data_IF_988838859217
#
_entry.id   IF_988838859217
#
_cell.length_a   1.000
_cell.length_b   1.000
_cell.length_c   1.000
_cell.angle_alpha   90.00
_cell.angle_beta   90.00
_cell.angle_gamma   90.00
#
_symmetry.space_group_name_H-M   'P 1'
#
loop_
_entity.id
_entity.type
_entity.pdbx_description
1 polymer ?
#
# COMPACT_ATOMS: atom_id res chain seq x y z
N UNK A 1 -59.76 -34.37 29.41
CA UNK A 1 -59.62 -34.50 30.88
C UNK A 1 -58.20 -35.07 30.97
N UNK A 2 -57.34 -34.71 32.19
CA UNK A 2 -56.14 -35.87 31.51
C UNK A 2 -55.32 -35.25 30.53
N UNK A 3 -53.93 -35.13 30.40
CA UNK A 3 -52.87 -35.39 31.03
C UNK A 3 -51.85 -36.40 30.20
N UNK A 4 -50.61 -36.25 29.92
CA UNK A 4 -49.33 -36.55 29.88
C UNK A 4 -48.38 -36.39 29.66
N UNK A 5 -47.32 -36.46 30.76
CA UNK A 5 -46.26 -35.92 30.83
C UNK A 5 -45.23 -36.31 29.93
N UNK A 6 -44.22 -35.58 29.32
CA UNK A 6 -42.97 -36.00 29.24
C UNK A 6 -41.32 -35.08 28.99
N UNK A 7 -40.48 -35.66 29.50
CA UNK A 7 -39.49 -34.64 30.13
C UNK A 7 -38.52 -33.91 28.95
N UNK A 8 -38.26 -32.72 29.11
CA UNK A 8 -37.36 -32.01 28.44
C UNK A 8 -36.37 -31.90 29.79
N UNK A 9 -34.76 -31.45 29.48
CA UNK A 9 -33.94 -31.05 29.61
C UNK A 9 -33.51 -30.23 29.21
N UNK A 10 -33.65 -28.84 29.82
CA UNK A 10 -32.69 -27.49 29.65
C UNK A 10 -31.62 -27.61 30.23
N UNK A 11 -30.54 -27.69 29.05
CA UNK A 11 -28.74 -27.55 29.72
C UNK A 11 -29.26 -25.93 29.95
N UNK A 12 -28.70 -25.59 30.64
CA UNK A 12 -28.20 -24.18 31.23
C UNK A 12 -28.00 -23.15 29.87
N UNK A 13 -28.21 -21.76 29.61
CA UNK A 13 -27.25 -21.26 28.50
C UNK A 13 -25.97 -21.02 28.96
N UNK A 14 -25.08 -21.10 28.29
CA UNK A 14 -23.79 -20.79 29.02
C UNK A 14 -23.65 -18.77 28.74
N UNK A 15 -23.26 -18.30 29.75
CA UNK A 15 -23.05 -16.82 29.98
C UNK A 15 -21.88 -16.54 29.31
N UNK A 16 -22.53 -15.33 28.00
CA UNK A 16 -21.37 -14.72 27.55
C UNK A 16 -20.55 -14.66 28.29
N UNK A 17 -19.14 -14.48 28.04
CA UNK A 17 -17.68 -13.90 28.96
C UNK A 17 -18.14 -12.15 29.57
N UNK A 18 -17.86 -12.29 30.42
CA UNK A 18 -18.03 -10.72 31.24
C UNK A 18 -16.84 -9.86 30.20
N UNK A 19 -18.15 -8.56 30.40
CA UNK A 19 -16.75 -7.41 29.75
C UNK A 19 -15.94 -7.11 30.47
N UNK A 20 -14.77 -7.09 29.82
CA UNK A 20 -13.35 -6.75 30.58
C UNK A 20 -13.45 -5.18 31.26
N UNK A 21 -12.85 -5.23 32.45
CA UNK A 21 -12.79 -3.81 33.07
C UNK A 21 -12.11 -2.96 32.73
N UNK A 22 -12.65 -1.45 32.98
CA UNK A 22 -12.55 -0.40 32.13
C UNK A 22 -10.75 -0.30 31.69
N UNK A 23 -10.20 -0.28 32.84
CA UNK A 23 -8.98 -0.14 32.45
C UNK A 23 -8.36 -1.20 31.89
N UNK A 24 -8.05 -2.14 31.27
CA UNK A 24 -8.09 -3.22 30.00
C UNK A 24 -8.45 -2.75 28.60
N UNK A 25 -10.46 -2.22 29.05
CA UNK A 25 -10.42 -1.49 27.74
C UNK A 25 -9.61 -0.47 27.51
N UNK A 26 -9.37 0.47 28.18
CA UNK A 26 -8.05 1.58 27.62
C UNK A 26 -7.07 1.46 26.99
N UNK A 27 -6.08 0.10 27.69
CA UNK A 27 -5.24 -0.49 27.30
C UNK A 27 -5.31 -0.92 25.79
N UNK A 28 -6.32 -1.56 25.88
CA UNK A 28 -6.88 -2.11 24.15
C UNK A 28 -7.58 -1.03 23.50
N UNK A 29 -7.93 0.27 23.85
CA UNK A 29 -7.91 1.02 23.01
C UNK A 29 -6.45 1.79 22.19
N UNK A 30 -5.98 1.68 23.71
CA UNK A 30 -4.89 2.42 23.22
C UNK A 30 -3.66 1.36 22.53
N UNK A 31 -3.91 0.14 22.71
CA UNK A 31 -3.26 -0.57 21.55
C UNK A 31 -3.43 -0.98 20.12
N UNK A 32 -4.55 -0.12 20.15
CA UNK A 32 -5.32 -0.53 18.55
C UNK A 32 -4.89 0.45 17.70
N UNK A 33 -3.79 1.39 17.83
CA UNK A 33 -3.86 2.76 17.64
C UNK A 33 -3.31 3.04 16.12
N UNK A 34 -2.48 1.89 15.76
CA UNK A 34 -1.70 1.50 14.11
C UNK A 34 -2.74 0.78 13.45
N UNK A 35 -2.65 1.41 12.35
CA UNK A 35 -3.82 1.03 11.45
C UNK A 35 -4.06 0.34 9.75
N UNK A 36 -3.09 0.09 9.15
CA UNK A 36 -3.25 -0.75 7.68
C UNK A 36 -3.04 -1.48 7.08
N UNK A 37 -4.02 -2.28 7.36
CA UNK A 37 -5.06 -4.98 5.77
C UNK A 37 -5.42 -4.76 4.30
N UNK A 38 -5.68 -5.00 2.80
CA UNK A 38 -5.81 -4.49 1.52
C UNK A 38 -6.32 -4.97 0.38
N UNK A 39 -5.85 -6.22 -0.08
CA UNK A 39 -6.64 -6.66 -1.38
C UNK A 39 -5.62 -6.16 -3.03
N UNK A 40 -5.90 -7.54 -3.97
CA UNK A 40 -4.28 -7.74 -5.12
C UNK A 40 -5.27 -7.51 -6.38
N UNK A 41 -4.92 -7.97 -7.63
CA UNK A 41 -4.57 -8.01 -9.22
C UNK A 41 -4.23 -9.24 -9.79
N UNK A 42 -4.31 -9.01 -11.00
CA UNK A 42 -5.07 -8.08 -12.23
C UNK A 42 -6.16 -8.83 -13.29
N UNK A 43 -7.39 -8.71 -12.85
CA UNK A 43 -8.26 -8.98 -14.76
C UNK A 43 -7.98 -7.60 -15.31
N UNK A 44 -7.07 -6.53 -14.89
CA UNK A 44 -7.61 -5.70 -14.39
C UNK A 44 -6.47 -4.79 -15.15
N UNK A 45 -6.61 -3.81 -15.85
CA UNK A 45 -5.77 -2.97 -16.24
C UNK A 45 -6.58 -1.52 -16.83
N UNK A 46 -7.46 -1.25 -16.57
CA UNK A 46 -8.36 0.19 -16.94
C UNK A 46 -9.25 1.15 -16.19
N UNK A 47 -9.31 0.91 -14.82
CA UNK A 47 -10.43 1.08 -13.84
C UNK A 47 -10.04 1.52 -12.56
N UNK A 48 -8.94 0.97 -11.86
CA UNK A 48 -7.69 1.33 -10.62
C UNK A 48 -7.78 2.79 -10.79
N UNK A 49 -7.96 3.51 -9.96
CA UNK A 49 -7.19 5.05 -10.12
C UNK A 49 -5.75 4.70 -11.66
N UNK A 50 -5.89 5.53 -11.81
CA UNK A 50 -4.64 5.24 -13.04
C UNK A 50 -3.33 6.15 -12.29
N UNK A 51 -3.68 6.63 -10.92
CA UNK A 51 -2.73 6.80 -10.04
C UNK A 51 -1.71 5.73 -9.45
N UNK A 52 -2.44 4.13 -9.60
CA UNK A 52 -2.23 3.02 -9.41
C UNK A 52 -1.15 2.27 -10.65
N UNK A 53 -1.38 3.03 -11.62
CA UNK A 53 -0.88 2.64 -12.90
C UNK A 53 -0.03 3.38 -13.54
N UNK A 54 1.06 4.10 -12.32
CA UNK A 54 2.41 5.00 -13.23
C UNK A 54 2.46 3.84 -14.49
N UNK A 55 2.68 4.38 -16.06
CA UNK A 55 3.17 3.95 -16.85
C UNK A 55 4.34 3.33 -16.89
N UNK A 56 5.25 3.74 -16.17
CA UNK A 56 6.56 4.17 -15.96
C UNK A 56 7.34 3.85 -14.35
N UNK A 57 6.65 2.76 -13.44
CA UNK A 57 7.08 2.30 -12.05
C UNK A 57 8.28 1.48 -12.67
N UNK A 58 9.70 1.66 -12.69
CA UNK A 58 10.95 0.51 -12.74
C UNK A 58 11.28 0.58 -10.85
N UNK A 59 11.76 -0.46 -11.10
CA UNK A 59 13.32 -1.02 -10.46
C UNK A 59 14.48 -0.33 -10.93
N UNK A 60 15.24 -0.05 -9.41
CA UNK A 60 16.19 1.47 -9.82
C UNK A 60 17.03 0.88 -9.05
N UNK A 61 18.43 1.61 -8.85
CA UNK A 61 19.19 1.96 -7.99
C UNK A 61 19.51 2.96 -7.50
N UNK A 62 20.31 3.05 -6.15
CA UNK A 62 20.93 4.55 -6.01
C UNK A 62 21.96 5.01 -6.81
N UNK A 63 22.19 6.18 -6.59
CA UNK A 63 22.96 7.02 -7.34
C UNK A 63 24.55 6.26 -6.84
N UNK A 64 25.27 6.59 -8.20
CA UNK A 64 26.70 5.98 -7.68
C UNK A 64 27.41 6.34 -6.51
N UNK A 65 27.28 7.62 -6.23
CA UNK A 65 27.92 8.18 -5.07
C UNK A 65 27.33 7.81 -3.81
N UNK A 66 26.17 7.76 -3.44
CA UNK A 66 25.59 7.58 -2.39
C UNK A 66 25.90 5.81 -1.87
N UNK A 67 26.04 5.26 -3.31
CA UNK A 67 26.39 3.46 -3.06
C UNK A 67 27.64 3.25 -2.77
N UNK A 68 28.72 4.01 -3.25
CA UNK A 68 29.93 4.56 -2.91
C UNK A 68 30.38 4.99 -1.56
N UNK A 69 30.18 5.82 -1.30
CA UNK A 69 29.81 6.08 0.09
C UNK A 69 29.34 5.40 1.35
N UNK A 70 28.02 4.26 0.89
CA UNK A 70 27.61 3.95 2.26
C UNK A 70 28.87 2.20 1.73
N UNK A 71 29.35 1.84 1.16
CA UNK A 71 30.42 1.05 0.61
C UNK A 71 32.35 1.71 0.99
N UNK A 72 31.76 2.70 1.22
CA UNK A 72 33.58 2.92 1.72
C UNK A 72 33.49 3.76 3.45
N UNK A 73 31.97 3.52 3.78
CA UNK A 73 31.71 4.18 5.16
C UNK A 73 32.54 3.34 5.80
N UNK A 74 33.72 3.36 6.73
CA UNK A 74 34.56 2.65 7.72
C UNK A 74 33.29 2.91 9.27
N UNK A 75 32.59 3.92 9.37
CA UNK A 75 31.73 4.18 11.05
C UNK A 75 30.99 3.14 10.53
N UNK A 76 30.21 2.50 9.37
CA UNK A 76 29.07 1.77 9.33
C UNK A 76 30.15 0.24 8.94
N UNK A 77 30.64 0.07 7.90
CA UNK A 77 31.30 -1.07 8.33
C UNK A 77 30.46 -2.35 7.71
N UNK A 78 29.84 -2.04 6.81
CA UNK A 78 29.04 -3.05 6.32
C UNK A 78 29.54 -4.17 5.37
N UNK A 79 29.58 -5.35 5.20
CA UNK A 79 30.43 -5.77 4.72
C UNK A 79 30.39 -6.24 3.19
N UNK A 80 31.24 -6.14 2.58
CA UNK A 80 31.40 -6.11 1.07
C UNK A 80 30.05 -7.29 0.52
N UNK A 81 30.27 -8.29 1.08
CA UNK A 81 29.50 -9.39 0.25
C UNK A 81 27.41 -8.92 0.67
N UNK A 82 27.68 -8.23 1.59
CA UNK A 82 26.13 -7.73 1.86
C UNK A 82 25.75 -6.83 0.91
N UNK A 83 26.59 -5.89 0.15
CA UNK A 83 26.18 -4.76 -0.40
C UNK A 83 26.15 -5.39 -1.98
N UNK A 84 27.14 -6.16 -2.02
CA UNK A 84 26.94 -6.75 -3.36
C UNK A 84 26.18 -7.91 -3.66
N UNK A 85 25.50 -8.26 -2.48
CA UNK A 85 24.12 -8.76 -2.51
C UNK A 85 23.22 -8.30 -2.68
N UNK A 86 22.70 -7.13 -2.37
CA UNK A 86 21.71 -6.06 -2.17
C UNK A 86 21.88 -5.46 -3.48
N UNK A 87 22.82 -5.40 -4.49
CA UNK A 87 22.85 -4.37 -5.69
C UNK A 87 22.53 -5.83 -7.01
N UNK A 88 22.85 -6.71 -6.44
CA UNK A 88 22.66 -7.77 -7.54
C UNK A 88 21.52 -8.10 -7.40
N UNK A 89 20.57 -8.30 -6.37
CA UNK A 89 19.27 -8.31 -6.48
C UNK A 89 18.41 -7.11 -6.74
N UNK A 90 18.67 -5.74 -6.58
CA UNK A 90 18.30 -4.54 -7.38
C UNK A 90 18.11 -4.68 -9.27
N UNK A 91 19.97 -5.15 -9.60
CA UNK A 91 19.90 -5.31 -10.63
C UNK A 91 19.46 -6.32 -11.51
N UNK A 92 19.02 -7.32 -10.65
CA UNK A 92 17.87 -8.69 -11.40
C UNK A 92 16.70 -8.30 -11.76
N UNK A 93 16.29 -7.43 -11.00
CA UNK A 93 14.67 -7.00 -10.66
C UNK A 93 14.78 -5.85 -11.83
N UNK A 94 15.47 -5.06 -11.92
CA UNK A 94 16.40 -3.97 -13.59
C UNK A 94 16.06 -5.10 -14.84
N UNK A 95 16.68 -5.89 -14.68
CA UNK A 95 16.79 -7.19 -15.77
C UNK A 95 15.77 -7.61 -16.13
N UNK A 96 15.00 -7.94 -15.04
CA UNK A 96 13.05 -8.74 -15.73
C UNK A 96 12.23 -7.47 -16.66
N UNK A 97 12.34 -5.73 -15.99
CA UNK A 97 12.03 -5.08 -16.82
C UNK A 97 12.99 -4.21 -18.00
N UNK A 98 14.14 -5.41 -18.39
CA UNK A 98 14.82 -5.11 -19.40
C UNK A 98 15.58 -3.88 -19.24
N UNK A 99 15.91 -2.83 -17.88
CA UNK A 99 15.70 -1.45 -18.05
C UNK A 99 17.69 -1.78 -18.07
N UNK A 100 18.33 -2.67 -17.52
CA UNK A 100 20.04 -2.39 -17.83
C UNK A 100 20.47 -1.91 -19.77
N UNK A 101 21.41 -1.17 -18.86
CA UNK A 101 21.85 -0.92 -20.55
C UNK A 101 22.95 -1.73 -20.64
N UNK A 102 23.76 -2.52 -20.49
CA UNK A 102 24.49 -3.38 -20.60
C UNK A 102 23.50 -4.50 -21.04
N UNK A 103 24.24 -5.75 -21.67
CA UNK A 103 23.54 -6.79 -21.63
C UNK A 103 24.29 -8.05 -21.23
N UNK A 104 25.44 -7.72 -20.70
CA UNK A 104 26.17 -8.82 -19.55
C UNK A 104 25.01 -9.43 -18.82
N UNK A 105 25.11 -10.76 -18.28
CA UNK A 105 24.48 -11.07 -17.18
C UNK A 105 24.40 -10.43 -15.89
N UNK A 106 23.93 -10.41 -15.21
CA UNK A 106 23.64 -9.46 -13.78
C UNK A 106 25.49 -10.03 -12.61
N UNK A 107 25.72 -11.28 -12.66
CA UNK A 107 26.88 -11.72 -12.04
C UNK A 107 28.01 -10.95 -12.85
N UNK A 108 28.31 -10.67 -14.00
CA UNK A 108 29.31 -9.92 -14.96
C UNK A 108 29.03 -8.73 -14.92
N UNK A 109 28.34 -7.95 -14.39
CA UNK A 109 27.91 -6.58 -14.15
C UNK A 109 28.05 -6.04 -12.88
N UNK A 110 27.89 -7.19 -11.65
CA UNK A 110 28.53 -6.96 -10.15
C UNK A 110 30.00 -6.93 -10.44
N UNK A 111 30.56 -8.41 -11.10
CA UNK A 111 32.01 -7.95 -11.02
C UNK A 111 32.69 -7.20 -11.73
N UNK A 112 32.05 -6.25 -12.92
CA UNK A 112 32.74 -5.26 -13.46
C UNK A 112 32.34 -3.80 -11.95
N UNK A 113 31.41 -3.64 -11.69
CA UNK A 113 31.05 -2.52 -10.66
C UNK A 113 31.91 -3.10 -9.55
N UNK A 114 32.23 -4.22 -9.23
CA UNK A 114 33.27 -4.57 -7.93
C UNK A 114 34.23 -5.41 -8.35
N UNK A 115 35.59 -4.66 -8.51
CA UNK A 115 36.73 -5.55 -9.52
C UNK A 115 37.30 -6.40 -8.60
N UNK A 116 37.58 -5.48 -7.58
CA UNK A 116 38.58 -6.27 -6.76
C UNK A 116 37.90 -5.59 -4.96
N UNK A 117 38.19 -6.31 -4.15
CA UNK A 117 37.90 -5.78 -2.23
C UNK A 117 37.90 -4.28 -2.17
N UNK A 118 37.21 -3.48 -1.60
CA UNK A 118 37.21 -2.38 -1.00
C UNK A 118 37.05 -1.14 -2.54
N UNK A 119 36.87 -1.94 -3.50
CA UNK A 119 36.92 -0.50 -4.79
C UNK A 119 35.35 -1.06 -5.40
N UNK A 120 34.86 -0.09 -5.90
CA UNK A 120 33.30 0.28 -6.65
C UNK A 120 33.72 1.02 -8.33
N UNK A 121 33.64 0.61 -9.13
CA UNK A 121 33.97 1.23 -10.28
C UNK A 121 32.84 1.85 -10.75
N UNK A 122 32.72 2.96 -10.74
CA UNK A 122 31.72 4.06 -11.17
C UNK A 122 31.87 4.38 -12.60
N UNK A 123 32.77 4.13 -13.11
CA UNK A 123 32.13 4.12 -14.77
C UNK A 123 31.14 2.50 -15.54
N UNK A 124 31.91 1.89 -14.44
CA UNK A 124 31.21 0.32 -14.82
C UNK A 124 29.72 0.51 -14.44
N UNK A 125 29.71 1.01 -13.53
CA UNK A 125 28.22 0.93 -12.99
C UNK A 125 27.38 2.26 -13.76
N UNK A 126 27.65 2.80 -13.79
CA UNK A 126 27.11 4.01 -15.27
C UNK A 126 27.21 3.31 -16.75
N UNK A 127 28.03 2.39 -17.01
CA UNK A 127 27.69 1.71 -18.27
C UNK A 127 26.71 0.45 -18.00
N UNK A 128 26.45 -0.18 -17.10
CA UNK A 128 25.14 -0.98 -16.60
C UNK A 128 24.10 -0.45 -17.03
N UNK A 129 23.83 0.88 -16.18
CA UNK A 129 22.61 1.68 -15.26
C UNK A 129 22.47 2.07 -15.93
N UNK A 130 21.32 3.23 -16.73
CA UNK A 130 20.94 4.41 -17.01
C UNK A 130 20.93 5.51 -15.66
N UNK A 131 21.73 6.83 -16.15
CA UNK A 131 21.17 7.76 -15.15
C UNK A 131 20.00 8.18 -14.57
N UNK A 132 19.20 8.17 -15.87
CA UNK A 132 17.60 8.48 -15.47
C UNK A 132 16.39 7.57 -14.92
N UNK A 133 17.57 6.28 -14.78
CA UNK A 133 16.61 4.63 -13.94
C UNK A 133 17.25 4.89 -12.78
N UNK A 134 17.46 6.16 -12.07
CA UNK A 134 18.54 6.19 -11.13
C UNK A 134 18.47 7.46 -10.32
N UNK A 135 17.32 8.73 -11.25
CA UNK A 135 17.26 10.14 -10.60
C UNK A 135 16.19 10.43 -10.12
N UNK A 136 15.18 9.37 -9.50
CA UNK A 136 14.06 9.57 -8.78
C UNK A 136 13.71 9.39 -7.80
N UNK A 137 14.54 8.03 -6.78
CA UNK A 137 14.75 8.10 -6.00
C UNK A 137 15.36 8.90 -4.82
N UNK A 138 15.03 9.82 -3.85
CA UNK A 138 15.57 10.23 -3.10
C UNK A 138 17.03 11.70 -3.98
N UNK A 139 16.56 11.69 -5.16
CA UNK A 139 16.88 13.10 -5.25
C UNK A 139 16.66 14.35 -4.34
N UNK A 140 15.83 14.10 -3.92
CA UNK A 140 15.52 15.26 -2.80
C UNK A 140 14.48 14.60 -2.00
N UNK A 141 15.09 14.07 -0.76
CA UNK A 141 13.95 13.70 0.63
C UNK A 141 13.00 14.75 1.24
N UNK A 142 13.84 15.71 1.28
CA UNK A 142 12.97 16.66 1.27
C UNK A 142 11.52 17.46 0.71
N UNK A 143 11.88 16.86 -0.66
CA UNK A 143 10.63 17.19 -1.59
C UNK A 143 9.70 15.67 -1.41
N UNK A 144 9.55 14.32 -1.02
CA UNK A 144 8.49 13.43 -0.88
C UNK A 144 8.03 13.68 0.11
N UNK A 145 8.10 14.58 1.19
CA UNK A 145 6.90 14.99 1.94
C UNK A 145 6.84 16.81 1.99
N UNK A 146 6.38 17.43 0.66
CA UNK A 146 6.60 18.36 0.93
C UNK A 146 5.24 19.24 0.75
N UNK A 147 4.87 20.61 1.03
CA UNK A 147 3.81 21.14 0.74
C UNK A 147 3.86 21.78 -0.68
N UNK A 148 2.30 21.50 -1.36
CA UNK A 148 1.84 21.49 -2.37
C UNK A 148 2.69 22.77 -2.70
N UNK A 149 3.55 22.68 -4.28
CA UNK A 149 4.34 23.96 -4.85
C UNK A 149 2.95 25.21 -5.32
N UNK A 150 3.36 26.48 -5.16
CA UNK A 150 1.82 27.75 -5.20
C UNK A 150 2.20 27.40 -6.79
N UNK A 151 2.84 26.93 -7.56
CA UNK A 151 2.09 27.12 -9.31
C UNK A 151 0.66 25.62 -9.46
N UNK A 152 0.46 25.23 -8.20
CA UNK A 152 -0.36 24.00 -8.64
C UNK A 152 -1.57 24.39 -7.32
N UNK A 153 -1.11 25.11 -6.28
CA UNK A 153 -1.79 25.45 -5.37
C UNK A 153 -3.82 25.74 -6.29
N UNK A 154 -3.43 26.78 -6.97
CA UNK A 154 -5.01 27.34 -7.34
C UNK A 154 -5.70 26.27 -8.14
N UNK A 155 -4.92 25.57 -9.10
CA UNK A 155 -5.58 24.29 -9.62
C UNK A 155 -6.31 23.11 -9.25
N UNK A 156 -5.28 22.82 -7.91
CA UNK A 156 -5.28 21.59 -6.75
C UNK A 156 -7.17 22.40 -5.78
N UNK A 157 -6.62 23.93 -5.78
CA UNK A 157 -8.20 24.53 -5.32
C UNK A 157 -9.39 24.45 -6.04
N UNK A 158 -8.93 24.35 -6.75
CA UNK A 158 -10.15 24.40 -8.32
C UNK A 158 -10.81 23.13 -8.22
N UNK A 159 -9.45 21.61 -8.10
CA UNK A 159 -10.44 20.49 -8.28
C UNK A 159 -10.67 20.13 -6.98
N UNK A 160 -10.32 20.41 -5.87
CA UNK A 160 -10.91 20.38 -4.58
C UNK A 160 -12.85 21.11 -4.56
N UNK A 161 -12.82 22.41 -5.16
CA UNK A 161 -14.11 22.76 -4.72
C UNK A 161 -15.57 22.17 -6.36
N UNK A 162 -14.68 21.78 -7.24
CA UNK A 162 -15.54 20.87 -8.12
C UNK A 162 -15.53 19.51 -7.66
N UNK A 163 -14.74 18.86 -6.32
CA UNK A 163 -15.03 18.03 -5.94
C UNK A 163 -16.03 17.86 -4.90
N UNK A 164 -16.17 18.74 -4.28
CA UNK A 164 -16.99 18.73 -3.02
C UNK A 164 -18.68 19.11 -3.46
N UNK A 165 -18.35 19.55 -4.46
CA UNK A 165 -19.72 19.33 -5.61
C UNK A 165 -20.13 18.69 -6.48
N UNK A 166 -19.70 18.01 -6.84
CA UNK A 166 -19.71 16.08 -6.93
C UNK A 166 -20.24 15.53 -5.76
N UNK A 167 -19.43 15.42 -5.17
CA UNK A 167 -19.70 14.79 -3.16
C UNK A 167 -21.14 15.45 -3.26
N UNK A 168 -21.42 16.45 -3.26
CA UNK A 168 -23.01 16.53 -2.80
C UNK A 168 -23.97 16.32 -3.39
N UNK A 169 -23.32 16.12 -5.03
CA UNK A 169 -24.50 15.67 -6.14
C UNK A 169 -24.54 14.08 -5.71
N UNK A 170 -23.74 13.66 -5.03
CA UNK A 170 -24.02 12.56 -4.41
C UNK A 170 -24.85 11.83 -3.82
N UNK A 171 -24.12 12.91 -2.57
CA UNK A 171 -25.26 12.79 -1.10
C UNK A 171 -26.65 13.37 -1.66
N UNK A 172 -27.07 14.08 -2.70
CA UNK A 172 -28.26 13.93 -2.82
C UNK A 172 -29.13 13.29 -4.04
N UNK A 173 -28.53 11.87 -4.41
CA UNK A 173 -28.67 10.63 -5.12
C UNK A 173 -29.14 9.85 -4.43
N UNK A 174 -30.36 10.04 -3.91
CA UNK A 174 -30.85 8.78 -3.12
C UNK A 174 -31.28 7.09 -3.64
N UNK A 175 -31.63 7.19 -5.46
CA UNK A 175 -31.44 6.32 -6.15
C UNK A 175 -30.09 5.75 -6.19
N UNK A 176 -28.50 6.55 -6.78
CA UNK A 176 -27.32 5.56 -6.72
C UNK A 176 -27.35 5.51 -5.54
N UNK A 177 -27.64 6.23 -4.25
CA UNK A 177 -27.13 5.91 -2.94
C UNK A 177 -27.66 4.17 -2.51
N UNK A 178 -28.44 3.89 -2.86
CA UNK A 178 -29.66 2.81 -2.70
C UNK A 178 -29.11 1.62 -3.64
N UNK A 179 -28.70 2.51 -4.72
CA UNK A 179 -27.67 0.93 -5.73
C UNK A 179 -26.39 0.46 -5.04
N UNK A 180 -25.85 1.29 -4.51
CA UNK A 180 -24.28 1.22 -4.47
C UNK A 180 -25.15 0.65 -2.31
N UNK A 181 -24.95 1.24 -1.50
CA UNK A 181 -25.08 0.67 -0.48
C UNK A 181 -26.55 0.29 0.45
N UNK A 182 -27.30 0.00 -0.43
CA UNK A 182 -28.10 -0.81 -0.32
C UNK A 182 -29.26 -0.34 0.87
N UNK A 183 -29.47 -0.79 1.87
CA UNK A 183 -30.11 -0.41 3.04
C UNK A 183 -29.30 0.50 3.64
N UNK A 184 -28.10 0.50 3.55
CA UNK A 184 -26.95 1.35 4.54
C UNK A 184 -27.23 3.06 4.24
N UNK A 185 -27.79 3.32 3.19
CA UNK A 185 -28.00 4.77 2.24
C UNK A 185 -27.94 5.68 2.94
N UNK A 186 -28.53 5.63 4.24
CA UNK A 186 -28.79 7.13 4.99
C UNK A 186 -27.36 7.26 5.64
N UNK A 187 -26.77 5.98 5.90
CA UNK A 187 -25.02 6.18 6.41
C UNK A 187 -24.25 6.66 5.49
N UNK A 188 -24.20 6.35 4.23
CA UNK A 188 -23.14 6.12 3.22
C UNK A 188 -23.83 8.42 2.78
N UNK A 189 -25.07 8.49 2.62
CA UNK A 189 -25.86 9.87 2.41
C UNK A 189 -24.75 10.76 3.67
N UNK A 190 -25.04 10.65 5.26
CA UNK A 190 -24.15 10.75 6.27
C UNK A 190 -22.36 11.04 5.60
N UNK A 191 -22.03 9.85 4.94
CA UNK A 191 -20.55 10.01 5.18
C UNK A 191 -20.44 10.80 3.84
N UNK A 192 -20.96 11.26 2.47
CA UNK A 192 -20.72 11.72 1.50
C UNK A 192 -20.61 13.43 2.52
N UNK A 193 -21.71 14.09 2.87
CA UNK A 193 -21.74 15.12 3.76
C UNK A 193 -20.50 15.33 4.50
N UNK A 194 -19.74 14.45 5.10
CA UNK A 194 -18.44 14.31 5.91
C UNK A 194 -17.44 14.35 4.86
N UNK A 195 -17.56 13.75 3.81
CA UNK A 195 -16.58 14.13 2.91
C UNK A 195 -16.31 15.57 1.68
N UNK A 196 -17.79 16.07 2.18
CA UNK A 196 -17.55 17.61 1.49
C UNK A 196 -17.18 18.30 2.51
N UNK A 197 -17.12 18.22 4.09
CA UNK A 197 -16.63 18.86 4.92
C UNK A 197 -15.50 18.91 4.90
N UNK A 198 -14.66 17.53 5.03
CA UNK A 198 -13.72 17.27 5.28
C UNK A 198 -12.51 17.84 3.93
N UNK A 199 -12.65 18.05 2.60
CA UNK A 199 -12.78 18.24 1.83
C UNK A 199 -12.65 20.20 1.62
N UNK A 200 -13.48 20.64 2.27
CA UNK A 200 -13.91 21.87 2.78
C UNK A 200 -12.58 22.18 3.42
N UNK A 201 -12.41 21.85 4.60
CA UNK A 201 -11.34 22.14 5.16
C UNK A 201 -9.67 21.91 4.56
N UNK A 202 -9.78 20.91 3.68
CA UNK A 202 -8.31 20.58 3.00
C UNK A 202 -8.11 22.04 2.41
N UNK A 203 -9.16 22.48 1.55
CA UNK A 203 -9.23 23.38 0.45
C UNK A 203 -8.32 24.72 1.31
N UNK A 204 -8.85 25.14 2.21
CA UNK A 204 -9.02 26.57 3.18
C UNK A 204 -7.51 26.55 3.97
N UNK A 205 -6.93 25.34 4.15
CA UNK A 205 -5.84 24.90 5.12
C UNK A 205 -4.31 24.17 4.27
N UNK A 206 -4.45 24.32 3.13
CA UNK A 206 -3.68 23.60 2.30
C UNK A 206 -2.59 23.68 2.16
N UNK A 207 -1.99 24.47 3.13
CA UNK A 207 -0.63 24.76 3.25
C UNK A 207 0.05 23.96 4.64
N UNK A 208 -0.75 23.52 5.42
CA UNK A 208 -0.70 22.72 6.58
C UNK A 208 -1.29 21.43 6.24
N UNK A 209 -2.21 21.54 5.66
CA UNK A 209 -3.13 19.74 5.70
C UNK A 209 -3.06 19.15 4.37
N UNK A 210 -2.12 19.60 3.36
CA UNK A 210 -1.87 18.98 2.06
C UNK A 210 -0.72 19.14 1.69
N UNK A 211 0.01 18.13 1.48
CA UNK A 211 0.75 17.60 1.33
C UNK A 211 0.97 17.15 -0.33
N UNK A 212 2.14 16.75 -0.62
CA UNK A 212 2.78 15.94 -2.04
C UNK A 212 4.05 15.41 -2.05
N UNK A 213 4.17 14.38 -2.58
CA UNK A 213 5.80 13.63 -2.89
C UNK A 213 5.56 14.72 -4.26
N UNK A 214 6.77 15.15 -4.48
CA UNK A 214 7.44 15.49 -5.65
C UNK A 214 8.51 14.98 -6.25
N UNK A 215 8.80 14.20 -5.16
CA UNK A 215 10.60 13.13 -6.08
C UNK A 215 9.65 11.96 -6.46
N UNK A 216 8.65 11.77 -6.40
CA UNK A 216 8.17 10.55 -7.18
C UNK A 216 8.36 8.85 -6.40
N UNK A 217 8.63 9.31 -5.14
CA UNK A 217 8.42 8.02 -4.55
C UNK A 217 7.59 7.13 -4.43
N UNK A 218 6.03 7.78 -4.53
CA UNK A 218 4.78 7.40 -4.17
C UNK A 218 4.34 6.53 -5.57
N UNK A 219 4.92 7.34 -6.94
CA UNK A 219 4.63 7.23 -8.14
C UNK A 219 5.12 5.36 -8.06
N UNK A 220 6.25 5.02 -7.72
CA UNK A 220 7.12 4.20 -7.91
C UNK A 220 7.01 2.79 -6.75
N UNK A 221 6.40 2.86 -5.46
CA UNK A 221 5.64 2.48 -5.00
C UNK A 221 4.39 1.52 -5.29
N UNK A 222 3.83 2.59 -5.74
CA UNK A 222 2.78 2.38 -6.62
C UNK A 222 1.65 3.15 -5.68
N UNK A 223 1.63 3.96 -5.08
CA UNK A 223 0.69 4.96 -4.15
C UNK A 223 -0.11 5.91 -4.45
N UNK A 224 -1.21 5.73 -4.26
CA UNK A 224 -2.04 7.05 -5.20
C UNK A 224 -2.19 8.32 -4.10
N UNK A 225 -1.87 8.33 -2.73
CA UNK A 225 -2.03 9.44 -1.58
C UNK A 225 -1.87 8.78 -0.37
N UNK A 226 -2.41 9.23 1.01
CA UNK A 226 -2.96 8.76 1.93
C UNK A 226 -3.76 9.82 2.88
N UNK A 227 -4.50 9.34 3.66
CA UNK A 227 -5.03 10.54 4.82
C UNK A 227 -4.85 9.87 6.02
N UNK A 228 -4.32 11.31 6.32
CA UNK A 228 -4.59 10.74 8.01
C UNK A 228 -5.44 11.49 9.35
N UNK A 229 -5.74 10.69 9.58
CA UNK A 229 -7.53 10.87 9.84
C UNK A 229 -7.30 12.38 11.49
N UNK A 230 -6.27 11.44 12.28
CA UNK A 230 -6.19 11.73 13.77
C UNK A 230 -5.31 13.83 13.78
N UNK A 231 -4.83 13.73 12.20
CA UNK A 231 -4.05 15.25 12.20
C UNK A 231 -5.26 16.24 10.97
N UNK A 232 -5.90 15.29 10.37
CA UNK A 232 -6.74 15.79 9.33
C UNK A 232 -6.28 16.27 8.43
N UNK A 233 -5.08 15.35 7.29
CA UNK A 233 -3.93 15.91 6.37
C UNK A 233 -4.00 14.77 5.39
N UNK A 234 -4.23 15.34 4.25
CA UNK A 234 -3.19 14.35 3.27
C UNK A 234 -2.79 14.72 2.36
N UNK A 235 -1.43 13.43 1.71
CA UNK A 235 -0.70 12.99 1.18
C UNK A 235 -0.70 12.91 -0.28
N UNK A 236 -0.48 13.87 -0.89
CA UNK A 236 -1.11 13.30 -2.64
C UNK A 236 0.01 12.96 -3.52
N UNK A 237 0.04 12.39 -4.43
CA UNK A 237 1.04 12.15 -5.63
C UNK A 237 0.99 13.33 -6.27
N UNK A 238 2.04 13.31 -7.01
CA UNK A 238 2.17 14.50 -7.70
C UNK A 238 0.91 14.82 -8.86
N UNK A 239 0.55 13.84 -9.69
CA UNK A 239 -0.24 14.08 -10.82
C UNK A 239 -1.60 14.44 -10.23
N UNK A 240 -1.93 13.80 -8.85
CA UNK A 240 -3.07 14.23 -8.43
C UNK A 240 -3.04 15.80 -8.29
N UNK A 241 -1.77 16.29 -7.03
CA UNK A 241 -1.61 17.66 -6.97
C UNK A 241 -1.27 18.67 -8.34
N UNK A 242 -0.78 18.28 -9.23
CA UNK A 242 -0.75 18.91 -10.30
C UNK A 242 -1.99 18.95 -10.84
N UNK A 243 -3.13 17.90 -10.79
CA UNK A 243 -4.39 17.75 -11.21
C UNK A 243 -3.93 17.51 -13.03
N UNK A 244 -3.44 16.24 -13.10
CA UNK A 244 -2.68 15.85 -14.67
C UNK A 244 -3.92 15.74 -15.38
N UNK A 245 -5.10 14.32 -14.45
CA UNK A 245 -6.64 14.32 -14.53
C UNK A 245 -7.18 14.43 -13.94
N UNK A 246 -8.18 15.52 -14.36
CA UNK A 246 -9.13 16.12 -13.40
C UNK A 246 -10.39 14.85 -13.06
N UNK A 247 -10.82 14.38 -13.78
CA UNK A 247 -11.19 12.93 -13.50
C UNK A 247 -10.74 12.13 -12.07
N UNK A 248 -9.55 11.49 -12.33
CA UNK A 248 -8.93 10.96 -11.62
C UNK A 248 -8.47 11.53 -10.06
N UNK A 249 -8.65 12.78 -10.19
CA UNK A 249 -7.95 13.88 -8.84
C UNK A 249 -9.20 13.93 -8.33
N UNK A 250 -10.35 14.16 -9.27
CA UNK A 250 -11.34 14.19 -8.16
C UNK A 250 -12.11 13.05 -7.21
N UNK A 251 -11.57 11.01 -8.15
CA UNK A 251 -11.79 10.31 -7.52
C UNK A 251 -10.96 10.16 -6.31
N UNK A 252 -9.77 10.21 -6.30
CA UNK A 252 -8.61 10.04 -5.31
C UNK A 252 -9.26 11.43 -4.10
N UNK A 253 -9.45 12.02 -4.17
CA UNK A 253 -10.07 13.34 -3.21
C UNK A 253 -10.98 13.17 -2.66
N UNK A 254 -11.82 12.01 -3.24
CA UNK A 254 -13.08 11.70 -2.57
C UNK A 254 -12.65 10.61 -1.47
N UNK A 255 -11.94 9.52 -2.31
CA UNK A 255 -11.39 8.23 -1.48
C UNK A 255 -10.13 9.14 -0.22
N UNK A 256 -9.73 9.72 -0.33
CA UNK A 256 -8.86 10.26 1.07
C UNK A 256 -9.79 11.17 1.55
N UNK A 257 -10.90 11.96 1.44
CA UNK A 257 -11.60 12.54 2.04
C UNK A 257 -12.90 11.45 2.84
N UNK A 258 -13.13 10.07 2.60
CA UNK A 258 -13.88 9.36 3.12
C UNK A 258 -12.88 8.67 3.98
N UNK A 259 -11.65 8.57 4.51
CA UNK A 259 -10.99 8.42 5.58
C UNK A 259 -11.16 9.73 6.65
N UNK A 260 -10.56 10.95 5.76
CA UNK A 260 -11.01 12.12 6.85
C UNK A 260 -12.19 12.28 7.85
N UNK A 261 -13.56 11.55 7.10
CA UNK A 261 -14.55 11.99 7.31
C UNK A 261 -15.37 11.16 8.31
N UNK A 262 -14.71 9.75 8.80
CA UNK A 262 -15.01 8.89 9.73
C UNK A 262 -13.77 7.94 10.03
N UNK A 263 -13.26 7.27 11.02
CA UNK A 263 -11.98 6.90 10.81
C UNK A 263 -12.05 5.18 10.75
N UNK A 264 -13.76 4.60 10.99
CA UNK A 264 -14.27 3.88 10.97
C UNK A 264 -14.17 3.48 8.88
N UNK A 265 -14.12 4.21 8.55
CA UNK A 265 -13.82 3.97 6.49
C UNK A 265 -12.65 3.76 6.68
N UNK A 266 -12.21 2.83 6.17
CA UNK A 266 -10.59 1.99 5.86
C UNK A 266 -10.87 1.51 4.68
N UNK A 267 -9.23 1.00 4.16
CA UNK A 267 -9.70 0.05 3.33
C UNK A 267 -10.07 -1.01 3.28
N UNK A 268 -11.11 -1.69 2.53
CA UNK A 268 -11.43 -2.80 2.41
C UNK A 268 -11.48 -3.47 1.19
N UNK A 269 -10.48 -3.18 0.31
CA UNK A 269 -10.27 -3.47 -1.28
C UNK A 269 -10.92 -2.20 -1.90
N UNK A 270 -10.15 -2.20 -3.00
CA UNK A 270 -10.06 -0.94 -4.23
C UNK A 270 -10.61 -1.50 -5.12
N UNK A 271 -10.93 -0.27 -6.01
CA UNK A 271 -11.88 -0.28 -6.93
C UNK A 271 -11.67 -1.07 -8.00
N UNK A 272 -12.70 -2.03 -8.21
CA UNK A 272 -12.16 -2.89 -9.68
C UNK A 272 -11.66 -4.29 -8.88
N UNK A 273 -11.80 -4.28 -6.96
CA UNK A 273 -11.35 -5.37 -7.15
C UNK A 273 -12.16 -7.16 -7.27
N UNK A 274 -11.89 -8.02 -6.90
CA UNK A 274 -13.02 -9.16 -7.50
C UNK A 274 -13.90 -9.82 -6.12
N UNK A 275 -14.85 -9.28 -6.83
CA UNK A 275 -16.23 -9.07 -6.18
C UNK A 275 -16.40 -7.59 -4.98
N UNK A 276 -15.96 -6.83 -5.76
CA UNK A 276 -16.03 -5.40 -5.20
C UNK A 276 -17.72 -4.93 -5.37
N UNK A 277 -18.09 -5.11 -5.91
CA UNK A 277 -19.43 -5.14 -6.12
C UNK A 277 -20.33 -5.60 -5.61
N UNK A 278 -20.15 -6.98 -5.04
CA UNK A 278 -20.48 -8.21 -4.10
C UNK A 278 -20.30 -7.99 -2.41
N UNK A 279 -19.41 -7.59 -2.24
CA UNK A 279 -19.11 -7.14 -0.74
C UNK A 279 -20.45 -6.85 0.36
N UNK A 280 -20.54 -7.09 1.39
CA UNK A 280 -21.92 -6.77 2.22
C UNK A 280 -21.84 -5.44 2.37
N UNK A 281 -23.26 -4.89 2.79
CA UNK A 281 -23.50 -3.12 2.91
C UNK A 281 -22.76 -2.80 4.11
N UNK A 282 -22.16 -3.32 5.06
CA UNK A 282 -22.26 -2.72 6.25
C UNK A 282 -20.43 -2.74 5.70
N UNK A 283 -19.49 -3.51 4.68
CA UNK A 283 -18.54 -3.36 4.25
C UNK A 283 -18.07 -2.42 3.45
N UNK A 284 -19.25 -1.90 2.64
CA UNK A 284 -19.44 -1.05 1.79
C UNK A 284 -19.69 0.58 2.34
N UNK A 285 -20.13 0.60 3.56
CA UNK A 285 -19.77 1.46 3.83
C UNK A 285 -18.72 2.03 4.57
N UNK A 286 -17.88 0.87 5.50
CA UNK A 286 -16.84 1.37 5.78
C UNK A 286 -15.65 1.36 4.96
N UNK A 287 -15.60 0.90 3.43
CA UNK A 287 -14.74 1.46 2.64
C UNK A 287 -14.81 2.59 1.63
N UNK A 288 -13.81 3.10 1.80
CA UNK A 288 -13.08 4.87 1.34
C UNK A 288 -13.69 4.31 -0.32
N UNK A 289 -12.95 3.46 -1.09
CA UNK A 289 -13.31 3.07 -2.22
C UNK A 289 -14.76 2.48 -2.81
N UNK A 290 -15.86 2.19 -1.92
CA UNK A 290 -17.09 2.41 -2.34
C UNK A 290 -18.24 3.70 -2.67
N UNK A 291 -17.27 5.07 -1.98
CA UNK A 291 -17.37 6.11 -1.84
C UNK A 291 -16.94 6.27 -3.74
N UNK A 292 -16.12 6.11 -4.28
CA UNK A 292 -15.98 6.50 -5.44
C UNK A 292 -17.16 6.07 -6.39
N UNK A 293 -17.84 5.16 -6.48
CA UNK A 293 -18.32 4.79 -7.22
C UNK A 293 -20.11 5.14 -8.41
N UNK A 294 -20.18 6.29 -6.87
CA UNK A 294 -21.46 7.17 -7.31
C UNK A 294 -20.49 8.31 -8.40
N UNK A 295 -19.55 8.80 -7.81
CA UNK A 295 -18.85 9.90 -8.52
C UNK A 295 -18.03 9.49 -10.02
N UNK A 296 -17.94 8.31 -9.88
CA UNK A 296 -17.80 7.55 -11.01
C UNK A 296 -18.77 7.55 -11.95
N UNK A 297 -19.55 6.73 -11.74
CA UNK A 297 -21.43 6.85 -12.68
C UNK A 297 -21.32 8.36 -12.98
N UNK A 298 -21.42 9.41 -12.26
CA UNK A 298 -21.65 11.19 -13.16
C UNK A 298 -20.28 11.60 -13.66
N UNK A 299 -19.28 11.03 -13.76
CA UNK A 299 -18.06 10.98 -14.67
C UNK A 299 -17.87 10.33 -15.66
N UNK A 300 -19.12 9.34 -15.83
CA UNK A 300 -18.90 8.29 -17.31
C UNK A 300 -17.69 7.54 -16.93
N UNK A 301 -17.20 7.25 -15.83
CA UNK A 301 -16.14 6.34 -15.56
C UNK A 301 -16.03 4.41 -14.33
N UNK A 302 -17.53 4.74 -14.65
CA UNK A 302 -17.82 3.53 -13.81
C UNK A 302 -17.73 2.22 -14.40
N UNK A 303 -17.05 1.29 -13.87
CA UNK A 303 -17.19 -0.04 -13.96
C UNK A 303 -18.21 -0.70 -13.83
N UNK A 304 -18.88 -0.22 -13.42
CA UNK A 304 -20.31 -1.13 -12.59
C UNK A 304 -21.68 -0.85 -13.08
N UNK A 305 -22.13 -0.34 -14.28
CA UNK A 305 -23.45 0.04 -14.80
C UNK A 305 -24.46 -0.27 -13.89
N UNK A 306 -25.10 -0.98 -12.65
CA UNK A 306 -25.78 -2.02 -12.07
C UNK A 306 -25.63 -1.05 -10.68
N UNK A 307 -27.22 -1.48 -10.11
CA UNK A 307 -27.25 -2.38 -8.82
C UNK A 307 -26.20 -3.45 -8.28
N UNK A 308 -25.81 -2.57 -7.24
CA UNK A 308 -24.90 -3.58 -6.30
C UNK A 308 -25.82 -4.49 -5.14
N UNK A 309 -25.54 -6.10 -5.41
CA UNK A 309 -26.03 -6.74 -4.52
C UNK A 309 -25.37 -7.97 -3.87
N UNK A 310 -24.98 -7.38 -2.43
CA UNK A 310 -24.24 -8.58 -1.42
C UNK A 310 -24.56 -10.35 -1.90
N UNK A 311 -23.23 -10.97 -2.22
CA UNK A 311 -23.28 -12.23 -3.14
C UNK A 311 -23.16 -12.16 -4.30
N UNK A 312 -23.46 -11.33 -5.16
CA UNK A 312 -23.90 -10.96 -6.87
C UNK A 312 -23.41 -10.18 -7.42
N UNK A 313 -22.48 -10.91 -8.06
CA UNK A 313 -20.94 -9.96 -9.12
C UNK A 313 -22.13 -9.07 -10.14
N UNK A 314 -21.18 -8.23 -10.91
CA UNK A 314 -21.74 -7.72 -11.70
C UNK A 314 -22.53 -8.15 -13.39
N UNK A 315 -22.38 -9.34 -13.79
CA UNK A 315 -22.67 -10.18 -14.49
C UNK A 315 -23.73 -10.67 -14.12
N UNK A 316 -24.38 -10.39 -13.06
CA UNK A 316 -26.09 -11.30 -12.40
C UNK A 316 -25.54 -12.87 -11.71
N UNK A 317 -24.04 -13.10 -11.50
CA UNK A 317 -23.62 -14.77 -11.63
C UNK A 317 -23.51 -14.27 -9.59
N UNK A 318 -23.51 -15.45 -9.15
CA UNK A 318 -23.83 -15.64 -7.73
C UNK A 318 -22.18 -15.94 -7.35
N UNK A 319 -21.87 -15.11 -6.13
CA UNK A 319 -20.37 -15.34 -5.36
C UNK A 319 -20.11 -16.91 -5.46
N UNK A 320 -18.91 -17.66 -5.88
CA UNK A 320 -18.45 -18.92 -5.81
C UNK A 320 -16.98 -18.72 -4.41
N UNK A 321 -17.12 -19.87 -4.35
CA UNK A 321 -16.05 -20.24 -3.16
C UNK A 321 -14.99 -19.71 -4.04
N UNK A 322 -14.46 -20.18 -5.73
CA UNK A 322 -13.54 -20.04 -6.16
C UNK A 322 -12.81 -17.95 -5.84
N UNK A 323 -14.53 -16.92 -5.88
CA UNK A 323 -14.35 -15.87 -6.08
C UNK A 323 -13.89 -15.84 -4.91
N UNK A 324 -14.51 -16.05 -3.54
CA UNK A 324 -13.99 -15.97 -2.36
C UNK A 324 -12.47 -16.19 -1.62
N UNK A 325 -12.35 -17.24 -2.28
CA UNK A 325 -10.26 -17.52 -1.97
C UNK A 325 -9.87 -16.61 -2.94
N UNK A 326 -10.31 -16.08 -4.13
CA UNK A 326 -9.34 -14.96 -4.97
C UNK A 326 -9.66 -13.84 -4.14
N UNK A 327 -10.49 -13.40 -3.65
CA UNK A 327 -10.56 -11.99 -2.53
C UNK A 327 -10.04 -12.51 -1.41
N UNK A 328 -9.68 -13.61 -1.04
CA UNK A 328 -9.04 -13.48 0.19
C UNK A 328 -6.68 -13.77 -0.16
N UNK A 329 -6.76 -14.48 -0.98
CA UNK A 329 -5.51 -14.53 -1.45
C UNK A 329 -5.51 -13.25 -2.27
N UNK A 330 -6.03 -12.41 -2.65
CA UNK A 330 -6.82 -11.33 -1.95
C UNK A 330 -6.37 -10.13 -0.66
N UNK A 331 -7.17 -10.01 0.00
CA UNK A 331 -6.85 -9.06 0.79
C UNK A 331 -5.26 -9.36 1.76
N UNK A 332 -4.70 -10.72 1.57
CA UNK A 332 -3.51 -11.35 1.98
C UNK A 332 -2.21 -10.39 1.05
N UNK A 333 -2.20 -10.51 -0.48
CA UNK A 333 -1.24 -9.71 -1.01
C UNK A 333 -1.18 -8.08 -0.63
N UNK A 334 -2.23 -7.21 -0.39
CA UNK A 334 -2.12 -5.86 -0.01
C UNK A 334 -2.31 -5.64 0.66
N UNK A 335 -2.24 -6.58 2.19
CA UNK A 335 -2.12 -6.57 3.48
C UNK A 335 -0.44 -6.39 3.43
N UNK A 336 0.28 -7.10 2.61
CA UNK A 336 1.73 -6.77 2.49
C UNK A 336 2.41 -6.01 1.72
N UNK A 337 1.87 -4.99 0.68
CA UNK A 337 1.80 -3.88 0.06
C UNK A 337 2.23 -3.02 0.92
N UNK A 338 0.37 -2.76 1.64
CA UNK A 338 0.44 -1.52 2.39
C UNK A 338 1.09 -1.46 3.79
N UNK A 339 2.10 -2.56 4.11
CA UNK A 339 2.64 -2.71 5.19
C UNK A 339 4.40 -2.74 4.57
N UNK A 340 4.41 -2.64 3.64
CA UNK A 340 5.64 -2.83 2.99
C UNK A 340 6.34 -1.12 2.57
N UNK A 341 4.72 -0.46 2.16
CA UNK A 341 5.22 0.99 2.06
C UNK A 341 4.96 1.47 3.06
N UNK A 342 4.74 1.42 4.28
CA UNK A 342 4.36 2.54 5.61
C UNK A 342 6.34 2.01 5.77
N UNK A 343 6.59 0.33 5.92
CA UNK A 343 8.28 -0.01 6.16
C UNK A 343 9.31 1.54 5.36
N UNK A 344 8.80 1.70 4.16
CA UNK A 344 9.47 2.43 3.09
C UNK A 344 9.29 3.48 3.82
N UNK A 345 8.09 4.15 3.82
CA UNK A 345 7.89 5.71 4.27
C UNK A 345 8.59 5.81 5.77
N UNK A 346 8.78 4.63 7.12
CA UNK A 346 8.94 4.88 8.25
C UNK A 346 10.92 5.24 8.04
N UNK A 347 11.11 4.56 7.05
CA UNK A 347 12.67 3.92 6.69
C UNK A 347 13.02 5.60 6.14
N UNK A 348 12.54 6.10 5.22
CA UNK A 348 12.42 7.38 4.43
C UNK A 348 12.79 8.97 5.70
N UNK A 349 11.40 8.69 6.20
CA UNK A 349 10.99 9.70 7.47
C UNK A 349 12.43 9.41 8.34
N UNK A 350 13.12 8.32 9.09
CA UNK A 350 13.98 8.04 10.04
C UNK A 350 15.04 8.58 8.89
N UNK A 351 15.19 8.39 8.06
CA UNK A 351 16.51 9.00 6.97
C UNK A 351 16.33 10.62 6.77
N UNK A 352 15.57 10.93 7.00
CA UNK A 352 14.95 12.41 6.94
C UNK A 352 15.44 13.42 7.75
N UNK A 353 15.35 12.51 9.22
CA UNK A 353 16.10 13.05 10.50
C UNK A 353 17.32 13.31 10.59
N UNK A 354 17.86 11.62 10.48
CA UNK A 354 19.16 11.91 10.41
C UNK A 354 19.89 12.65 9.80
N UNK A 355 19.83 12.69 8.40
CA UNK A 355 20.29 14.25 7.49
C UNK A 355 19.94 15.58 8.04
N UNK A 356 19.06 15.41 9.12
CA UNK A 356 18.85 16.96 9.76
C UNK A 356 19.60 17.03 11.09
N UNK A 357 20.38 16.04 10.93
CA UNK A 357 21.07 15.70 12.79
C UNK A 357 20.60 15.23 13.86
N UNK A 358 19.01 14.71 13.46
CA UNK A 358 18.40 14.19 14.10
C UNK A 358 18.38 12.24 14.36
N UNK A 359 18.84 11.66 15.20
CA UNK A 359 19.02 10.37 15.85
C UNK A 359 17.98 9.74 16.48
N UNK A 360 17.10 10.75 17.40
CA UNK A 360 15.91 10.70 18.05
C UNK A 360 14.84 9.27 17.13
N UNK A 361 14.01 9.85 15.54
CA UNK A 361 13.36 8.45 15.26
C UNK A 361 13.79 7.24 14.87
N UNK A 362 15.35 7.28 14.58
CA UNK A 362 16.04 5.96 14.32
C UNK A 362 15.90 5.06 16.25
N UNK A 363 16.28 5.85 17.39
CA UNK A 363 16.24 5.67 18.47
C UNK A 363 15.63 5.30 19.36
N UNK A 364 14.15 5.57 18.96
CA UNK A 364 12.67 5.65 19.23
C UNK A 364 12.05 3.83 18.87
N UNK A 365 12.58 3.84 17.46
CA UNK A 365 12.32 2.65 16.39
C UNK A 365 13.37 1.46 16.42
N UNK A 366 14.32 1.69 17.44
CA UNK A 366 15.87 0.61 16.99
C UNK A 366 15.43 -0.34 16.96
N UNK A 367 14.77 -1.26 17.79
CA UNK A 367 13.92 -2.54 17.68
C UNK A 367 13.67 -3.24 16.19
N UNK A 368 12.54 -2.44 16.02
CA UNK A 368 11.35 -2.30 14.76
C UNK A 368 12.43 -2.58 13.48
N UNK A 369 13.28 -1.37 13.73
CA UNK A 369 14.04 -1.31 12.71
C UNK A 369 14.88 -2.50 12.33
N UNK A 370 15.72 -2.56 13.42
CA UNK A 370 16.49 -4.05 13.42
C UNK A 370 15.85 -5.01 12.80
N UNK A 371 14.33 -5.45 12.91
CA UNK A 371 13.76 -6.25 12.83
C UNK A 371 13.15 -6.66 10.95
N UNK A 372 12.76 -5.40 10.91
CA UNK A 372 12.38 -4.88 9.57
C UNK A 372 13.89 -5.09 7.98
N UNK A 373 14.67 -4.66 8.83
CA UNK A 373 16.45 -4.39 8.38
C UNK A 373 16.97 -5.90 8.00
N UNK A 374 15.84 -7.01 8.38
CA UNK A 374 16.29 -8.80 8.62
C UNK A 374 15.34 -9.37 7.69
N UNK A 375 14.16 -8.95 7.96
CA UNK A 375 12.91 -9.36 7.13
C UNK A 375 13.22 -8.98 5.30
N UNK A 376 13.69 -7.99 5.32
CA UNK A 376 13.91 -7.42 4.18
C UNK A 376 15.37 -7.11 3.29
N UNK A 377 15.86 -7.80 4.37
CA UNK A 377 17.99 -7.91 3.62
C UNK A 377 18.30 -6.50 3.82
N UNK A 378 18.01 -5.30 4.45
CA UNK A 378 18.75 -4.35 4.60
C UNK A 378 19.82 -4.07 5.50
N UNK A 379 20.89 -3.01 5.04
CA UNK A 379 21.86 -3.26 6.01
C UNK A 379 22.23 -2.76 7.78
N UNK A 380 20.79 -2.32 8.08
CA UNK A 380 21.00 -1.74 9.07
C UNK A 380 21.50 -2.53 10.64
N UNK A 381 21.01 -3.84 10.23
CA UNK A 381 21.94 -4.61 11.04
C UNK A 381 22.65 -5.59 11.16
N UNK A 382 23.26 -5.27 9.36
CA UNK A 382 24.95 -5.54 9.70
C UNK A 382 25.78 -4.63 9.91
N UNK A 383 25.25 -3.27 10.36
CA UNK A 383 26.51 -2.39 10.59
C UNK A 383 26.82 -2.17 11.97
N UNK A 384 27.95 -1.42 12.27
CA UNK A 384 28.21 -1.38 13.38
C UNK A 384 27.39 -0.87 14.63
N UNK A 385 27.60 -1.55 16.19
CA UNK A 385 26.78 -1.15 16.79
C UNK A 385 27.06 -0.07 17.37
N UNK A 386 25.85 0.63 17.79
CA UNK A 386 25.63 2.45 18.12
C UNK A 386 26.12 3.36 17.03
N UNK A 387 26.83 2.84 15.79
CA UNK A 387 26.80 3.82 14.76
C UNK A 387 25.20 3.99 13.60
N UNK A 388 24.61 2.60 13.66
CA UNK A 388 23.54 2.21 13.24
C UNK A 388 22.79 3.38 12.27
N UNK A 389 22.81 3.57 10.76
CA UNK A 389 21.34 4.54 10.19
C UNK A 389 20.95 4.09 9.06
N UNK A 390 19.71 4.04 8.66
CA UNK A 390 19.04 4.10 7.48
C UNK A 390 20.21 4.56 6.32
N UNK A 391 20.73 3.86 5.08
CA UNK A 391 21.13 4.08 4.07
C UNK A 391 20.22 4.48 2.81
N UNK A 392 20.57 4.73 1.53
CA UNK A 392 20.29 5.16 0.80
C UNK A 392 19.79 3.63 -0.40
N UNK A 393 20.78 2.54 -0.06
CA UNK A 393 20.88 1.30 -0.57
C UNK A 393 19.62 0.31 0.40
N UNK A 394 19.25 0.99 1.43
CA UNK A 394 18.59 0.26 2.33
C UNK A 394 17.02 0.70 1.92
N UNK A 395 17.04 2.14 0.89
CA UNK A 395 15.77 2.60 1.28
C UNK A 395 15.12 1.93 -0.19
N UNK A 396 15.97 1.82 -1.08
CA UNK A 396 15.84 1.64 -2.80
C UNK A 396 15.73 0.05 -2.54
N UNK A 397 16.09 -0.74 -1.37
CA UNK A 397 15.77 -2.12 -1.15
C UNK A 397 13.72 -2.27 -0.89
N UNK A 398 13.78 -1.44 0.12
CA UNK A 398 12.43 -1.46 0.76
C UNK A 398 10.99 -0.94 -0.13
N UNK A 399 11.97 -0.12 -0.77
CA UNK A 399 10.92 0.67 -2.22
C UNK A 399 10.44 -0.34 -2.96
N UNK A 400 11.82 -1.61 -3.43
CA UNK A 400 11.56 -2.11 -4.62
C UNK A 400 10.95 -3.73 -3.97
N UNK A 401 10.67 -3.83 -2.48
CA UNK A 401 9.97 -4.99 -1.75
C UNK A 401 8.43 -4.31 -1.58
N UNK A 402 8.24 -3.20 -1.80
CA UNK A 402 6.91 -2.91 -2.17
C UNK A 402 6.53 -3.13 -3.70
N UNK A 403 7.35 -2.60 -4.16
CA UNK A 403 7.20 -2.65 -5.76
C UNK A 403 6.79 -3.53 -6.48
N UNK A 404 7.52 -4.81 -5.69
CA UNK A 404 7.45 -6.30 -5.76
C UNK A 404 6.14 -6.76 -5.07
N UNK A 405 5.46 -6.01 -4.16
CA UNK A 405 4.07 -6.31 -3.73
C UNK A 405 3.11 -5.91 -4.41
N UNK A 406 3.24 -5.05 -5.00
CA UNK A 406 2.67 -4.48 -5.77
C UNK A 406 2.36 -5.10 -7.22
N UNK A 407 3.63 -5.62 -7.86
CA UNK A 407 3.32 -6.29 -8.88
C UNK A 407 2.65 -8.15 -8.66
N UNK A 408 3.49 -8.60 -7.11
CA UNK A 408 2.50 -9.86 -7.00
C UNK A 408 1.10 -9.60 -6.65
N UNK A 409 0.53 -8.22 -6.12
CA UNK A 409 -0.55 -7.86 -6.25
C UNK A 409 -1.20 -8.11 -7.44
N UNK A 410 -0.61 -7.70 -8.43
CA UNK A 410 -0.70 -7.82 -10.23
C UNK A 410 -1.34 -9.19 -10.86
N UNK A 411 -0.17 -10.16 -9.78
CA UNK A 411 -0.40 -11.23 -10.74
C UNK A 411 -1.31 -12.26 -10.28
N UNK A 412 -1.61 -12.17 -8.48
CA UNK A 412 -2.86 -13.31 -8.06
C UNK A 412 -3.96 -13.53 -8.90
N UNK A 413 -4.80 -12.75 -9.51
CA UNK A 413 -6.11 -12.88 -10.06
C UNK A 413 -5.84 -13.55 -11.33
N UNK A 414 -4.72 -13.74 -11.81
CA UNK A 414 -4.33 -14.32 -13.40
C UNK A 414 -4.21 -15.74 -12.62
N UNK A 415 -4.27 -16.27 -12.06
CA UNK A 415 -3.67 -17.51 -11.60
C UNK A 415 -5.29 -18.08 -11.52
N UNK A 416 -5.12 -19.35 -12.04
CA UNK A 416 -6.73 -20.57 -11.85
C UNK A 416 -6.58 -20.87 -10.53
N UNK A 417 -7.88 -20.97 -10.58
CA UNK A 417 -8.33 -21.85 -9.39
C UNK A 417 -8.12 -23.06 -9.13
N UNK A 418 -7.85 -24.22 -8.42
CA UNK A 418 -7.16 -25.32 -9.00
C UNK A 418 -8.60 -26.24 -9.46
N UNK A 419 -8.19 -26.98 -10.04
CA UNK A 419 -8.96 -28.19 -10.65
C UNK A 419 -9.84 -29.43 -9.54
N UNK A 420 -8.93 -29.16 -8.27
CA UNK A 420 -9.07 -30.28 -7.43
C UNK A 420 -9.69 -29.79 -6.36
N UNK A 421 -10.27 -28.87 -6.05
CA UNK A 421 -10.89 -28.47 -4.35
C UNK A 421 -11.07 -28.63 -3.46
N UNK A 422 -11.81 -29.96 -3.40
CA UNK A 422 -12.84 -30.69 -2.48
C UNK A 422 -11.47 -31.43 -1.73
N UNK A 423 -10.47 -31.24 -1.71
CA UNK A 423 -9.31 -31.72 -0.67
C UNK A 423 -9.14 -30.29 -0.05
N UNK A 424 -8.72 -29.23 -0.40
CA UNK A 424 -7.94 -28.48 0.20
C UNK A 424 -9.04 -27.24 1.18
N UNK A 425 -8.51 -26.91 1.48
CA UNK A 425 -9.08 -25.52 2.68
C UNK A 425 -8.57 -24.08 1.87
N UNK A 426 -9.92 -23.25 1.86
CA UNK A 426 -9.41 -22.12 1.93
C UNK A 426 -8.20 -21.41 1.99
N UNK A 427 -7.85 -21.72 3.05
CA UNK A 427 -6.63 -20.69 3.28
C UNK A 427 -4.99 -21.88 2.78
N UNK A 428 -5.95 -23.20 2.38
CA UNK A 428 -4.79 -23.63 1.62
C UNK A 428 -4.43 -23.37 0.01
N UNK A 429 -5.49 -22.96 -0.63
CA UNK A 429 -5.77 -22.59 -1.99
C UNK A 429 -4.89 -21.45 -1.74
N UNK A 430 -5.61 -20.78 -0.56
CA UNK A 430 -5.14 -18.77 -0.84
C UNK A 430 -3.06 -18.86 -0.68
N UNK A 431 -3.20 -19.90 0.18
CA UNK A 431 -1.30 -19.60 0.21
C UNK A 431 -0.44 -20.55 -0.97
N UNK A 432 -1.67 -21.92 -1.63
CA UNK A 432 -0.94 -22.07 -2.79
C UNK A 432 -0.85 -20.90 -3.97
N UNK A 433 -2.25 -19.82 -4.27
CA UNK A 433 -1.79 -18.79 -5.05
C UNK A 433 -0.90 -17.79 -4.34
N UNK A 434 -0.91 -17.57 -3.62
CA UNK A 434 0.30 -16.49 -2.76
C UNK A 434 1.99 -16.69 -3.14
N UNK A 435 2.05 -18.16 -3.17
CA UNK A 435 3.38 -18.87 -3.48
C UNK A 435 3.66 -19.17 -4.89
N UNK A 436 2.22 -19.18 -5.31
CA UNK A 436 2.69 -19.25 -7.20
C UNK A 436 2.93 -17.82 -7.48
N UNK A 437 2.32 -16.81 -7.15
CA UNK A 437 2.31 -15.15 -7.47
C UNK A 437 3.71 -14.77 -7.33
N UNK A 438 4.05 -15.46 -6.16
CA UNK A 438 5.48 -15.12 -5.43
C UNK A 438 6.58 -16.04 -6.66
N UNK A 439 6.33 -16.82 -6.70
CA UNK A 439 7.11 -17.93 -8.07
C UNK A 439 7.21 -17.18 -9.25
N UNK A 440 6.31 -16.76 -10.12
CA UNK A 440 5.57 -16.66 -11.21
C UNK A 440 6.51 -14.78 -11.62
N UNK A 441 7.08 -14.23 -10.52
CA UNK A 441 7.25 -13.34 -10.78
C UNK A 441 9.06 -12.91 -10.21
N UNK A 442 9.08 -13.55 -9.16
CA UNK A 442 10.79 -13.73 -8.41
C UNK A 442 11.10 -12.72 -8.30
N UNK A 443 10.40 -11.53 -7.78
CA UNK A 443 10.68 -10.15 -7.10
C UNK A 443 10.83 -9.88 -6.02
N UNK A 444 10.85 -10.57 -5.17
CA UNK A 444 11.54 -10.29 -3.74
C UNK A 444 12.77 -10.91 -3.19
N UNK A 445 12.98 -11.72 -2.39
CA UNK A 445 14.37 -12.54 -2.08
C UNK A 445 14.64 -13.64 -3.11
N UNK A 446 13.63 -13.96 -3.74
CA UNK A 446 13.98 -14.86 -4.68
C UNK A 446 14.23 -16.63 -4.22
N UNK A 447 13.78 -16.49 -3.21
CA UNK A 447 13.99 -17.87 -1.83
C UNK A 447 12.38 -18.34 -1.69
N UNK A 448 11.20 -18.96 -2.16
CA UNK A 448 10.29 -18.84 -1.44
C UNK A 448 9.94 -19.25 -0.14
N UNK A 449 10.86 -19.68 0.90
CA UNK A 449 10.57 -19.90 2.39
C UNK A 449 10.83 -18.75 2.63
N UNK A 450 11.99 -17.52 2.24
CA UNK A 450 11.86 -16.53 3.04
C UNK A 450 10.68 -15.60 2.60
N UNK A 451 10.31 -15.56 1.32
CA UNK A 451 9.24 -15.00 -0.05
C UNK A 451 7.97 -14.90 1.26
N UNK A 452 7.76 -16.14 1.81
CA UNK A 452 6.51 -16.57 2.47
C UNK A 452 6.88 -15.90 3.91
N UNK A 453 8.05 -16.00 4.54
CA UNK A 453 8.49 -15.52 5.47
C UNK A 453 7.69 -13.83 6.05
N UNK A 454 8.56 -13.15 4.97
CA UNK A 454 8.45 -11.55 4.46
C UNK A 454 6.75 -11.60 4.03
N UNK A 455 6.40 -12.29 3.70
CA UNK A 455 4.82 -11.53 3.50
C UNK A 455 3.79 -12.24 4.46
N UNK A 456 4.39 -13.12 5.26
CA UNK A 456 3.46 -13.75 6.52
C UNK A 456 4.17 -12.45 7.44
N UNK A 457 5.21 -12.19 7.86
CA UNK A 457 5.51 -10.75 8.85
C UNK A 457 4.54 -9.58 8.27
N UNK A 458 4.75 -9.36 6.56
CA UNK A 458 4.49 -8.12 6.23
C UNK A 458 2.91 -8.25 6.71
N UNK A 459 1.84 -9.62 6.48
CA UNK A 459 0.52 -9.73 6.57
C UNK A 459 0.64 -9.43 8.19
N UNK A 460 1.31 -10.03 8.90
CA UNK A 460 1.16 -9.97 10.77
C UNK A 460 1.21 -8.42 10.92
N UNK A 461 1.75 -7.62 10.19
CA UNK A 461 1.67 -6.42 10.35
C UNK A 461 0.86 -5.46 9.56
N UNK A 462 0.34 -6.08 8.74
CA UNK A 462 -0.88 -4.82 8.46
C UNK A 462 -1.77 -4.43 9.30
N UNK A 463 -1.82 -3.08 9.94
CA UNK A 463 -1.60 -2.22 11.00
C UNK A 463 -0.95 -2.13 12.46
N UNK A 464 0.81 -2.63 12.38
CA UNK A 464 0.87 -2.42 13.08
C UNK A 464 2.62 -1.28 12.84
N UNK A 465 2.70 -1.06 12.03
CA UNK A 465 4.36 0.06 11.85
C UNK A 465 4.19 1.28 12.45
N UNK A 466 4.74 1.66 12.88
CA UNK A 466 4.69 3.43 13.35
C UNK A 466 5.16 3.90 12.45
N UNK A 467 4.49 5.56 12.45
CA UNK A 467 4.43 6.50 11.78
C UNK A 467 5.44 8.06 12.42
N UNK A 468 5.75 8.36 12.48
CA UNK A 468 6.64 9.55 12.61
C UNK A 468 6.36 10.96 12.78
#
# INVERSE_FOLDING_TARGET
>A
MSNYSCSRHCAPKAAGPAPLPAAERQQQEERTSNATVAVPASRLQQHLPEVLTSRNVKYRLPAATNLKSAFTDKTLNIPENVIKSRVTALLERMAIEKRLKSKDPVPVIVGKIFPSPGVMDETEFNNAVDPKDRSEVYQSIAESHTRVKDPDKPKLQAAIADTITLVKQCEADNANLKDVFGSMDAVAKKNYGGIATALGNLSKNMNSKVTADYNLDNDEIGLGGFALHNTQQVHLLLRVAQVKDVAKTKITLIHEGAHLADPSIIDQGYYGSDGFEAKDEAIKVANAAHYEEIPRRKLGISSFPKTFQPGVLSSGAKVTRADTVKTSAGEYMRMAWDTAVDVFLLLRDVRQHYLAGDRKPFKDNEAMLKDISKQEDLTIHEQTAGNEIVTTLDLTVAESIAHGFHAMSKEIRKISFPAAPGVLTDDQIRDQMVAQATTNLNLLMRNPARDKTLSDWMVKNYKNIPSI
#
